data_IF_067876528300
#
_entry.id   IF_067876528300
#
_cell.length_a   1.000
_cell.length_b   1.000
_cell.length_c   1.000
_cell.angle_alpha   90.00
_cell.angle_beta   90.00
_cell.angle_gamma   90.00
#
_symmetry.space_group_name_H-M   'P 1'
#
loop_
_entity.id
_entity.type
_entity.pdbx_description
1 polymer ?
#
# COMPACT_ATOMS: atom_id res chain seq x y z
N UNK A 1 -9.68 -3.12 -19.34
CA UNK A 1 -9.55 -4.02 -18.29
C UNK A 1 -9.60 -2.99 -16.92
N UNK A 2 -9.88 -3.93 -16.20
CA UNK A 2 -10.11 -2.97 -14.49
C UNK A 2 -8.05 -3.09 -13.70
N UNK A 3 -7.94 -1.75 -13.22
CA UNK A 3 -6.82 -1.93 -12.46
C UNK A 3 -6.87 -1.87 -11.08
N UNK A 4 -5.73 -2.78 -10.63
CA UNK A 4 -5.88 -3.44 -9.30
C UNK A 4 -5.16 -2.96 -8.94
N UNK A 5 -5.38 -2.75 -7.04
CA UNK A 5 -4.49 -2.10 -6.41
C UNK A 5 -4.95 -3.09 -4.50
N UNK A 6 -3.51 -3.38 -4.41
CA UNK A 6 -3.66 -4.53 -3.14
C UNK A 6 -3.69 -3.24 -1.61
N UNK A 7 -4.13 -3.63 -0.60
CA UNK A 7 -4.11 -3.11 0.19
C UNK A 7 -3.33 -4.14 1.25
N UNK A 8 -2.30 -3.71 1.62
CA UNK A 8 -1.59 -4.13 3.19
C UNK A 8 -1.78 -3.84 4.04
N UNK A 9 -2.77 -3.80 4.83
CA UNK A 9 -3.32 -3.42 6.41
C UNK A 9 -4.19 -3.79 7.13
N UNK A 10 -4.14 -3.84 8.45
CA UNK A 10 -4.82 -5.00 9.12
C UNK A 10 -5.64 -4.07 10.38
N UNK A 11 -5.89 -2.80 9.89
CA UNK A 11 -6.71 -2.49 10.54
C UNK A 11 -8.06 -2.22 9.86
N UNK A 12 -9.57 -3.14 10.79
CA UNK A 12 -10.53 -3.06 9.64
C UNK A 12 -11.58 -1.62 9.64
N UNK A 13 -11.59 -1.20 10.42
CA UNK A 13 -12.27 0.56 9.46
C UNK A 13 -10.83 0.71 8.41
N UNK A 14 -9.77 1.31 8.61
CA UNK A 14 -9.32 1.84 7.73
C UNK A 14 -9.38 0.65 5.97
N UNK A 15 -9.26 -0.58 6.20
CA UNK A 15 -9.74 -1.30 5.26
C UNK A 15 -11.10 -0.61 4.52
N UNK A 16 -11.76 -0.85 5.22
CA UNK A 16 -13.06 -0.66 4.82
C UNK A 16 -13.33 0.80 4.08
N UNK A 17 -12.72 1.72 4.46
CA UNK A 17 -12.78 3.17 3.92
C UNK A 17 -11.86 2.85 2.80
N UNK A 18 -10.61 2.44 2.65
CA UNK A 18 -9.83 2.76 1.63
C UNK A 18 -11.08 2.20 0.22
N UNK A 19 -11.34 0.59 0.91
CA UNK A 19 -11.71 -0.11 -0.18
C UNK A 19 -12.88 0.16 -0.64
N UNK A 20 -13.85 0.91 -0.03
CA UNK A 20 -15.64 1.75 -0.77
C UNK A 20 -14.53 2.86 -1.49
N UNK A 21 -13.69 3.79 -1.03
CA UNK A 21 -12.89 4.72 -1.89
C UNK A 21 -12.82 4.65 -3.09
N UNK A 22 -11.54 3.31 -2.96
CA UNK A 22 -11.15 3.11 -4.05
C UNK A 22 -11.84 2.01 -5.49
N UNK A 23 -13.34 1.39 -4.73
CA UNK A 23 -14.79 0.76 -5.67
C UNK A 23 -14.96 1.62 -6.28
N UNK A 24 -15.98 2.51 -5.07
CA UNK A 24 -17.02 3.28 -5.61
C UNK A 24 -16.59 4.15 -6.66
N UNK A 25 -15.54 5.28 -5.59
CA UNK A 25 -15.22 6.31 -6.27
C UNK A 25 -14.15 6.52 -7.36
N UNK A 26 -13.27 5.29 -7.29
CA UNK A 26 -12.04 5.16 -8.10
C UNK A 26 -12.01 4.23 -9.18
N UNK A 27 -13.04 3.49 -9.09
CA UNK A 27 -13.05 2.21 -10.07
C UNK A 27 -12.02 0.85 -10.52
N UNK A 28 -11.30 0.97 -9.07
CA UNK A 28 -10.57 0.00 -8.98
C UNK A 28 -10.64 -1.30 -7.84
N UNK A 29 -10.32 -2.45 -9.01
CA UNK A 29 -10.25 -3.62 -7.84
C UNK A 29 -9.47 -3.65 -6.87
N UNK A 30 -10.15 -4.61 -5.68
CA UNK A 30 -9.07 -4.28 -4.57
C UNK A 30 -9.00 -5.42 -4.04
N UNK A 31 -8.00 -6.08 -4.09
CA UNK A 31 -7.11 -7.09 -3.29
C UNK A 31 -6.75 -6.62 -1.75
N UNK A 32 -7.12 -7.66 -0.72
CA UNK A 32 -6.74 -7.25 0.98
C UNK A 32 -5.74 -8.56 1.45
N UNK A 33 -5.14 -7.98 2.06
CA UNK A 33 -3.91 -9.02 2.20
C UNK A 33 -2.90 -8.50 3.85
N UNK A 34 -2.67 -9.08 4.67
CA UNK A 34 -1.42 -8.86 5.58
C UNK A 34 -0.46 -9.78 5.96
N UNK A 35 -0.88 -10.99 4.99
CA UNK A 35 0.10 -11.97 5.24
C UNK A 35 1.17 -11.72 4.52
N UNK A 36 2.28 -12.02 4.85
CA UNK A 36 3.72 -11.42 3.99
C UNK A 36 3.89 -12.09 2.49
N UNK A 37 3.89 -13.62 3.07
CA UNK A 37 4.24 -14.23 1.26
C UNK A 37 2.71 -14.30 0.67
N UNK A 38 1.91 -14.09 1.08
CA UNK A 38 0.82 -13.89 0.32
C UNK A 38 0.76 -12.35 -0.34
N UNK A 39 1.73 -11.35 0.31
CA UNK A 39 1.98 -10.15 -0.33
C UNK A 39 2.63 -10.04 -1.40
N UNK A 40 3.79 -10.78 -0.90
CA UNK A 40 4.55 -10.65 -2.03
C UNK A 40 4.43 -11.70 -3.01
N UNK A 41 3.91 -12.91 -3.04
CA UNK A 41 3.11 -13.95 -4.36
C UNK A 41 1.98 -12.74 -5.04
N UNK A 42 1.26 -12.15 -4.67
CA UNK A 42 0.26 -11.71 -5.03
C UNK A 42 1.67 -9.98 -6.02
N UNK A 43 2.13 -9.50 -5.19
CA UNK A 43 2.70 -9.00 -6.40
C UNK A 43 3.80 -8.91 -7.31
N UNK A 44 3.79 -10.56 -7.61
CA UNK A 44 4.33 -10.88 -8.77
C UNK A 44 3.34 -11.45 -9.96
N UNK A 45 2.43 -11.72 -9.17
CA UNK A 45 1.07 -12.96 -9.95
C UNK A 45 -0.09 -12.08 -10.39
N UNK A 46 -0.33 -11.01 -9.86
CA UNK A 46 -1.90 -10.33 -9.94
C UNK A 46 -1.54 -9.15 -10.58
N UNK A 47 -1.28 -8.91 -11.23
CA UNK A 47 -1.04 -7.93 -12.44
C UNK A 47 -1.22 -6.74 -11.73
N UNK A 48 -0.39 -6.57 -10.46
CA UNK A 48 -0.66 -4.86 -9.83
C UNK A 48 -0.52 -3.69 -10.37
N UNK A 49 -1.71 -2.77 -10.22
CA UNK A 49 -1.13 -0.98 -10.80
C UNK A 49 -0.71 -0.20 -9.60
N UNK A 50 -0.78 -1.22 -8.15
CA UNK A 50 -0.16 -0.39 -6.85
C UNK A 50 -0.82 -1.07 -5.84
N UNK A 51 -0.05 -0.80 -4.72
CA UNK A 51 -0.18 -1.37 -3.36
C UNK A 51 -0.18 0.45 -2.44
N UNK A 52 -1.31 -0.22 -1.78
CA UNK A 52 -1.02 0.80 -0.64
C UNK A 52 -0.52 0.07 0.63
N UNK A 53 0.66 0.39 1.22
CA UNK A 53 1.19 -0.54 2.31
C UNK A 53 0.99 0.23 3.77
N UNK A 54 0.47 -0.50 4.96
CA UNK A 54 0.49 0.14 5.92
C UNK A 54 1.70 -0.04 6.57
N UNK A 55 2.08 0.89 7.39
CA UNK A 55 4.03 1.20 7.58
C UNK A 55 3.75 0.27 9.48
N UNK A 56 2.63 0.41 9.70
CA UNK A 56 2.95 0.00 11.16
C UNK A 56 1.81 -1.20 11.59
N UNK A 57 2.03 -2.69 10.72
CA UNK A 57 1.13 -3.77 10.62
C UNK A 57 2.09 -4.41 11.86
N UNK A 58 0.57 -5.05 12.57
CA UNK A 58 1.38 -5.39 14.19
C UNK A 58 1.50 -7.11 14.36
N UNK A 59 0.84 -7.48 13.07
CA UNK A 59 0.34 -9.10 13.07
C UNK A 59 1.02 -9.74 12.11
N UNK A 60 1.69 -9.26 11.01
CA UNK A 60 2.67 -9.17 10.11
C UNK A 60 3.61 -9.81 10.66
N UNK A 61 4.20 -10.78 10.03
CA UNK A 61 5.63 -12.21 10.00
C UNK A 61 6.08 -12.60 8.95
N UNK A 62 7.44 -13.05 8.92
CA UNK A 62 8.09 -13.31 7.97
C UNK A 62 9.48 -13.85 8.56
N UNK A 63 9.77 -15.55 8.25
CA UNK A 63 10.56 -16.23 8.55
C UNK A 63 10.95 -16.56 9.81
N UNK A 64 9.58 -16.35 10.76
CA UNK A 64 9.40 -16.05 12.25
C UNK A 64 9.86 -14.80 12.95
N UNK A 65 9.94 -13.76 12.24
CA UNK A 65 10.13 -12.37 12.88
C UNK A 65 9.22 -11.76 12.80
N UNK A 66 8.69 -11.14 13.54
CA UNK A 66 7.34 -9.92 13.06
C UNK A 66 8.21 -8.53 12.30
N UNK A 67 7.32 -8.14 11.57
CA UNK A 67 8.02 -7.24 10.64
C UNK A 67 6.83 -6.30 10.21
N UNK A 68 7.06 -5.12 9.85
CA UNK A 68 5.75 -4.35 8.88
C UNK A 68 6.18 -3.46 7.94
N UNK A 69 5.46 -2.64 7.26
CA UNK A 69 5.24 -2.63 5.63
C UNK A 69 6.40 -1.69 5.06
N UNK A 70 7.74 -1.11 5.98
CA UNK A 70 8.51 -0.57 5.51
C UNK A 70 9.52 -1.90 4.72
N UNK A 71 9.52 -3.01 5.81
CA UNK A 71 10.29 -4.57 5.41
C UNK A 71 9.66 -5.13 4.22
N UNK A 72 8.08 -5.25 3.84
CA UNK A 72 7.88 -5.79 2.83
C UNK A 72 7.54 -4.79 1.89
N UNK A 73 7.82 -3.73 1.80
CA UNK A 73 8.20 -2.71 0.72
C UNK A 73 9.90 -2.91 -0.09
N UNK A 74 10.35 -2.95 0.98
CA UNK A 74 11.66 -3.10 0.47
C UNK A 74 12.05 -4.66 -0.31
N UNK A 75 11.71 -5.50 0.25
CA UNK A 75 11.18 -6.81 -0.13
C UNK A 75 10.80 -6.81 -2.27
N UNK A 76 9.14 -6.16 -1.73
CA UNK A 76 8.54 -5.91 -3.39
C UNK A 76 9.98 -5.01 -3.80
N UNK A 77 10.58 -3.86 -3.76
CA UNK A 77 11.13 -3.29 -4.05
C UNK A 77 12.88 -3.77 -4.86
N UNK A 78 13.41 -5.19 -4.41
CA UNK A 78 14.43 -5.63 -4.56
C UNK A 78 13.96 -6.50 -5.43
N UNK A 79 12.43 -6.86 -5.95
CA UNK A 79 12.38 -8.35 -6.56
C UNK A 79 12.14 -7.70 -7.47
N UNK A 80 12.53 -8.27 -9.18
CA UNK A 80 12.57 -7.44 -10.15
C UNK A 80 11.12 -7.86 -10.78
N UNK A 81 10.64 -8.95 -11.00
CA UNK A 81 9.59 -8.83 -10.96
C UNK A 81 7.86 -8.10 -10.44
N UNK A 82 8.47 -7.28 -8.99
CA UNK A 82 7.58 -6.70 -8.60
C UNK A 82 8.05 -4.94 -8.34
N UNK A 83 9.43 -4.56 -8.36
CA UNK A 83 10.35 -3.89 -8.10
C UNK A 83 9.33 -2.28 -8.86
N UNK A 84 8.46 -2.64 -10.24
CA UNK A 84 7.91 -1.15 -11.09
C UNK A 84 6.65 -0.99 -10.32
N UNK A 85 5.97 -1.53 -9.46
CA UNK A 85 4.68 -1.40 -8.93
C UNK A 85 4.94 -0.07 -7.84
N UNK A 86 3.75 0.68 -8.13
CA UNK A 86 4.09 2.38 -7.34
C UNK A 86 3.44 1.28 -5.84
N UNK A 87 4.18 1.96 -5.21
CA UNK A 87 4.19 1.53 -3.36
C UNK A 87 3.35 2.94 -2.95
N UNK A 88 2.18 2.90 -2.20
CA UNK A 88 1.83 4.66 -1.30
C UNK A 88 2.08 3.83 0.03
N UNK A 89 3.18 4.20 0.88
CA UNK A 89 2.78 3.93 2.51
C UNK A 89 2.23 4.72 3.28
N UNK A 90 1.33 4.18 3.96
CA UNK A 90 0.09 4.22 5.23
C UNK A 90 0.26 5.18 6.03
N UNK A 91 0.58 5.75 6.82
CA UNK A 91 1.23 5.69 8.19
C UNK A 91 0.39 6.51 9.31
N UNK A 92 0.43 6.44 10.33
CA UNK A 92 -0.32 7.40 11.55
C UNK A 92 1.12 8.22 12.13
N UNK A 93 2.52 7.79 11.67
CA UNK A 93 3.79 8.61 12.19
C UNK A 93 3.78 9.39 11.32
N UNK A 94 3.24 10.67 11.59
CA UNK A 94 3.77 11.84 10.68
C UNK A 94 4.59 12.64 11.11
N UNK A 95 5.39 12.13 11.35
CA UNK A 95 6.91 12.75 12.44
C UNK A 95 7.94 13.80 11.94
N UNK A 96 8.14 15.25 11.81
CA UNK A 96 8.71 15.85 11.10
C UNK A 96 10.08 14.81 10.54
N UNK A 97 10.57 14.45 9.45
CA UNK A 97 11.38 13.86 8.19
C UNK A 97 11.10 12.45 8.08
N UNK A 98 10.20 11.80 8.72
CA UNK A 98 9.55 10.30 8.62
C UNK A 98 8.91 10.23 7.56
N UNK A 99 8.53 11.00 6.70
CA UNK A 99 8.33 11.19 5.38
C UNK A 99 9.38 10.41 4.15
N UNK A 100 10.61 11.37 4.28
CA UNK A 100 11.63 11.49 3.58
C UNK A 100 12.45 10.39 3.74
N UNK A 101 12.48 10.16 5.07
CA UNK A 101 13.69 8.66 5.77
C UNK A 101 12.61 7.60 5.20
N UNK A 102 11.23 7.16 5.13
CA UNK A 102 10.97 6.02 4.95
C UNK A 102 10.71 5.73 3.36
N UNK A 103 10.58 7.11 2.73
CA UNK A 103 10.80 6.88 0.89
C UNK A 103 11.52 6.82 0.74
N UNK A 104 12.95 6.94 1.44
CA UNK A 104 14.21 6.93 0.52
C UNK A 104 14.66 5.54 1.03
N UNK A 105 14.25 4.61 2.16
CA UNK A 105 14.64 3.33 2.59
C UNK A 105 13.82 2.21 1.91
N UNK A 106 12.86 3.15 1.41
CA UNK A 106 12.23 1.77 0.47
C UNK A 106 11.46 1.63 -0.81
N UNK A 107 12.47 2.97 -1.29
CA UNK A 107 11.69 3.56 -2.82
C UNK A 107 10.31 3.55 -3.27
N UNK A 108 9.70 3.96 -2.07
CA UNK A 108 8.36 3.81 -2.74
C UNK A 108 7.88 4.90 -3.76
N UNK A 109 7.30 5.38 -4.05
CA UNK A 109 6.32 6.54 -4.98
C UNK A 109 5.51 7.35 -4.17
N UNK A 110 5.18 7.07 -3.55
CA UNK A 110 4.09 8.21 -2.32
C UNK A 110 3.90 7.78 -1.26
N UNK A 111 3.16 8.46 -0.24
CA UNK A 111 3.23 8.42 0.84
C UNK A 111 1.66 8.99 1.32
N UNK A 112 0.82 8.44 2.22
CA UNK A 112 -0.58 8.77 2.38
C UNK A 112 -0.49 9.04 4.35
N UNK A 113 -0.74 9.98 4.70
CA UNK A 113 -0.92 10.45 6.46
C UNK A 113 -2.56 10.00 6.86
N UNK A 114 -2.13 8.79 7.93
CA UNK A 114 -3.68 8.66 8.37
C UNK A 114 -3.95 9.79 9.43
N UNK A 115 -4.81 9.86 10.14
CA UNK A 115 -6.47 9.30 9.67
C UNK A 115 -6.82 9.93 7.89
N UNK A 116 -7.72 8.90 7.23
CA UNK A 116 -7.89 9.59 6.50
C UNK A 116 -9.78 9.82 6.51
N UNK A 117 -9.56 11.19 6.11
CA UNK A 117 -11.41 11.92 6.57
C UNK A 117 -11.95 12.30 5.62
N UNK A 118 -10.98 12.26 4.62
CA UNK A 118 -11.96 13.10 3.27
C UNK A 118 -11.87 12.14 1.98
N UNK A 119 -12.88 11.45 1.66
CA UNK A 119 -12.30 10.56 0.44
C UNK A 119 -11.95 11.01 -1.06
N UNK A 120 -12.24 12.39 -1.15
CA UNK A 120 -12.22 12.51 -2.11
C UNK A 120 -10.24 13.18 -2.24
N UNK A 121 -10.26 13.89 -1.12
CA UNK A 121 -8.32 13.76 -1.11
C UNK A 121 -7.78 12.50 -0.63
N UNK A 122 -8.06 11.33 -0.25
CA UNK A 122 -7.68 10.48 -0.65
C UNK A 122 -7.35 10.05 -1.88
N UNK A 123 -8.41 9.73 -2.66
CA UNK A 123 -8.41 9.44 -4.15
C UNK A 123 -7.79 9.87 -4.57
N UNK A 124 -7.68 10.89 -4.56
CA UNK A 124 -6.96 12.21 -5.57
C UNK A 124 -4.91 11.80 -5.24
N UNK A 125 -4.74 11.63 -3.80
CA UNK A 125 -2.96 11.13 -3.31
C UNK A 125 -3.17 9.87 -4.13
N UNK A 126 -3.96 8.94 -3.77
CA UNK A 126 -3.65 7.51 -4.87
C UNK A 126 -3.75 7.69 -5.59
N UNK A 127 -4.42 8.88 -7.12
CA UNK A 127 -4.10 8.57 -8.51
C UNK A 127 -2.88 9.82 -9.02
N UNK A 128 -2.12 10.05 -7.99
CA UNK A 128 -1.36 10.76 -7.99
C UNK A 128 0.17 10.26 -8.36
N UNK A 129 0.07 8.82 -7.46
CA UNK A 129 0.77 7.80 -7.73
C UNK A 129 0.76 6.70 -8.65
N UNK A 130 -0.35 6.00 -8.64
CA UNK A 130 -1.77 4.85 -8.91
C UNK A 130 -2.15 5.39 -10.29
N UNK A 131 -1.81 4.58 -11.18
CA UNK A 131 -3.06 5.33 -12.43
C UNK A 131 -4.46 5.64 -12.27
N UNK A 132 -5.16 6.19 -12.92
CA UNK A 132 -6.53 6.10 -12.63
C UNK A 132 -6.92 4.80 -13.33
N UNK A 133 -8.46 4.08 -12.91
CA UNK A 133 -8.83 3.26 -13.39
C UNK A 133 -9.04 3.08 -14.68
N UNK A 134 -9.49 4.30 -15.18
CA UNK A 134 -9.76 4.32 -16.70
C UNK A 134 -8.91 5.33 -17.23
#
# INVERSE_FOLDING_TARGET
MARRILLVEDDPINIKFMELVLTRMGGYEVLKSEDVVEVLELAKTADLSGIIMDVSLSRSSYEGNNVDGIFITKLIKQDEASKAIPVLLATAHAMFGDKEKFMRETGAEGYLSKPFHDPTAFLKAVQAVIPPAK
#
